data_IF_726735238608
#
_entry.id   IF_726735238608
#
_cell.length_a   1.000
_cell.length_b   1.000
_cell.length_c   1.000
_cell.angle_alpha   90.00
_cell.angle_beta   90.00
_cell.angle_gamma   90.00
#
_symmetry.space_group_name_H-M   'P 1'
#
loop_
_entity.id
_entity.type
_entity.pdbx_description
1 polymer ?
#
# COMPACT_ATOMS: atom_id res chain seq x y z
N UNK A 1 36.67 21.42 13.05
CA UNK A 1 36.38 21.46 11.60
C UNK A 1 36.82 20.09 11.02
N UNK A 2 35.57 19.39 11.01
CA UNK A 2 36.14 18.36 10.34
C UNK A 2 35.50 18.75 8.41
N UNK A 3 36.62 18.04 7.46
CA UNK A 3 36.01 18.62 6.20
C UNK A 3 35.11 17.69 5.65
N UNK A 4 33.71 18.20 5.32
CA UNK A 4 33.30 17.50 4.32
C UNK A 4 33.42 18.20 3.17
N UNK A 5 34.52 17.16 2.83
CA UNK A 5 34.93 17.01 1.71
C UNK A 5 35.23 15.39 1.42
N UNK A 6 34.62 15.34 -0.57
CA UNK A 6 34.59 14.13 -1.11
C UNK A 6 33.43 13.18 -1.14
N UNK A 7 31.95 13.68 -0.92
CA UNK A 7 30.98 13.06 -1.67
C UNK A 7 30.86 13.58 -3.00
N UNK A 8 30.91 13.66 -4.05
CA UNK A 8 30.08 13.86 -5.42
C UNK A 8 28.65 14.13 -4.98
N UNK A 9 28.73 15.69 -5.23
CA UNK A 9 26.78 15.77 -4.73
C UNK A 9 26.08 15.01 -5.56
N UNK A 10 26.01 14.58 -6.77
CA UNK A 10 25.47 13.08 -7.50
C UNK A 10 25.22 11.88 -7.29
N UNK A 11 26.76 11.09 -6.74
CA UNK A 11 26.64 9.64 -5.65
C UNK A 11 25.78 9.43 -4.62
N UNK A 12 25.74 10.83 -3.78
CA UNK A 12 24.70 10.75 -2.59
C UNK A 12 23.59 10.84 -2.84
N UNK A 13 23.05 11.34 -3.99
CA UNK A 13 21.52 11.65 -4.75
C UNK A 13 21.29 10.48 -5.10
N UNK A 14 22.30 9.91 -6.11
CA UNK A 14 21.60 8.27 -6.72
C UNK A 14 21.51 7.41 -5.03
N UNK A 15 22.13 7.31 -4.75
CA UNK A 15 22.25 5.95 -3.10
C UNK A 15 21.37 6.86 -2.08
N UNK A 16 20.79 8.24 -2.64
CA UNK A 16 19.96 7.92 -1.53
C UNK A 16 18.14 7.64 -2.07
N UNK A 17 18.34 7.80 -3.23
CA UNK A 17 17.29 7.47 -4.33
C UNK A 17 16.77 6.22 -4.66
N UNK A 18 17.82 5.18 -4.40
CA UNK A 18 18.01 3.82 -4.49
C UNK A 18 16.80 2.84 -3.73
N UNK A 19 16.94 3.16 -2.33
CA UNK A 19 16.12 2.42 -1.83
C UNK A 19 14.49 2.63 -2.14
N UNK A 20 13.97 3.85 -2.09
CA UNK A 20 12.95 4.29 -2.30
C UNK A 20 12.37 3.57 -3.51
N UNK A 21 13.19 3.68 -4.53
CA UNK A 21 13.06 3.46 -5.65
C UNK A 21 12.85 1.64 -5.85
N UNK A 22 13.28 1.19 -4.96
CA UNK A 22 13.51 -0.46 -4.87
C UNK A 22 12.52 -0.78 -4.56
N UNK A 23 11.90 -0.63 -3.52
CA UNK A 23 11.02 -0.28 -2.49
C UNK A 23 9.56 -0.73 -3.62
N UNK A 24 9.42 0.88 -4.30
CA UNK A 24 8.65 0.93 -5.32
C UNK A 24 8.60 -0.08 -6.55
N UNK A 25 9.22 -0.45 -6.92
CA UNK A 25 9.56 -1.37 -8.44
C UNK A 25 9.11 -2.74 -7.44
N UNK A 26 9.66 -3.29 -6.60
CA UNK A 26 9.56 -4.55 -5.50
C UNK A 26 7.85 -4.75 -5.09
N UNK A 27 7.20 -3.80 -4.86
CA UNK A 27 5.93 -3.48 -4.57
C UNK A 27 5.29 -3.32 -6.08
N UNK A 28 5.30 -2.81 -7.10
CA UNK A 28 4.69 -3.08 -8.27
C UNK A 28 4.95 -4.32 -9.12
N UNK A 29 6.19 -4.94 -8.68
CA UNK A 29 5.81 -6.30 -9.04
C UNK A 29 5.31 -7.09 -8.61
N UNK A 30 5.33 -7.39 -7.14
CA UNK A 30 4.15 -8.08 -6.50
C UNK A 30 2.77 -8.44 -6.87
N UNK A 31 2.62 -7.13 -6.78
CA UNK A 31 1.40 -6.80 -7.55
C UNK A 31 0.88 -7.51 -8.98
N UNK A 32 1.89 -7.17 -9.73
CA UNK A 32 1.63 -7.60 -11.13
C UNK A 32 1.98 -9.42 -11.22
N UNK A 33 2.72 -9.81 -10.69
CA UNK A 33 3.28 -11.49 -10.43
C UNK A 33 1.86 -11.91 -9.68
N UNK A 34 1.41 -11.74 -8.46
CA UNK A 34 -0.14 -12.05 -8.26
C UNK A 34 -0.71 -12.12 -9.41
N UNK A 35 -1.07 -11.47 -10.21
CA UNK A 35 -1.94 -11.62 -11.02
C UNK A 35 -1.56 -12.25 -12.41
N UNK A 36 -0.60 -12.29 -12.67
CA UNK A 36 -0.17 -13.36 -13.21
C UNK A 36 -0.39 -14.71 -13.24
N UNK A 37 0.15 -14.83 -11.87
CA UNK A 37 0.71 -16.39 -11.32
C UNK A 37 -1.26 -16.71 -11.41
N UNK A 38 -2.65 -15.63 -10.66
CA UNK A 38 -3.66 -16.34 -10.67
C UNK A 38 -4.59 -16.52 -12.54
N UNK A 39 -3.98 -15.75 -13.48
CA UNK A 39 -4.69 -16.15 -14.39
C UNK A 39 -3.73 -17.34 -15.45
N UNK A 40 -2.87 -17.67 -14.54
CA UNK A 40 -2.04 -19.14 -15.32
C UNK A 40 -2.56 -20.45 -14.56
N UNK A 41 -2.92 -20.19 -13.58
CA UNK A 41 -3.15 -21.50 -12.50
C UNK A 41 -4.66 -21.68 -12.37
N UNK A 42 -5.59 -19.98 -11.73
CA UNK A 42 -6.72 -20.04 -12.16
C UNK A 42 -7.58 -19.46 -13.24
N UNK A 43 -6.89 -19.21 -14.25
CA UNK A 43 -7.52 -18.90 -15.64
C UNK A 43 -7.79 -17.36 -15.59
N UNK A 44 -7.81 -17.26 -17.00
CA UNK A 44 -8.32 -15.47 -17.28
C UNK A 44 -9.37 -15.28 -16.75
N UNK A 45 -10.73 -15.96 -16.29
CA UNK A 45 -11.84 -15.68 -16.16
C UNK A 45 -11.82 -15.33 -14.56
N UNK A 46 -11.20 -16.08 -13.52
CA UNK A 46 -10.89 -15.71 -12.29
C UNK A 46 -9.88 -14.43 -12.35
N UNK A 47 -9.39 -14.16 -13.13
CA UNK A 47 -8.84 -12.54 -13.45
C UNK A 47 -9.25 -11.31 -13.58
N UNK A 48 -10.48 -11.63 -14.08
CA UNK A 48 -11.78 -10.77 -14.37
C UNK A 48 -12.27 -10.98 -13.36
N UNK A 49 -13.02 -11.86 -12.82
CA UNK A 49 -13.65 -11.49 -11.68
C UNK A 49 -12.63 -10.62 -10.52
N UNK A 50 -11.89 -11.17 -10.27
CA UNK A 50 -11.18 -10.18 -9.17
C UNK A 50 -10.70 -8.56 -9.97
N UNK A 51 -10.61 -8.84 -11.18
CA UNK A 51 -10.31 -7.05 -11.88
C UNK A 51 -11.71 -6.42 -11.46
N UNK A 52 -13.06 -6.86 -11.41
CA UNK A 52 -14.15 -6.47 -11.26
C UNK A 52 -14.28 -6.28 -9.70
N UNK A 53 -13.65 -6.87 -8.81
CA UNK A 53 -14.00 -6.75 -7.93
C UNK A 53 -12.56 -5.60 -6.73
N UNK A 54 -11.61 -5.34 -7.50
CA UNK A 54 -10.68 -4.60 -7.70
C UNK A 54 -10.74 -2.90 -7.99
N UNK A 55 -11.96 -3.01 -9.39
CA UNK A 55 -11.76 -1.59 -9.62
C UNK A 55 -12.05 -0.20 -9.07
N UNK A 56 -13.14 -0.70 -8.15
CA UNK A 56 -13.21 0.39 -6.97
C UNK A 56 -12.42 0.68 -6.32
N UNK A 57 -12.08 -0.17 -5.38
CA UNK A 57 -11.18 0.10 -4.14
C UNK A 57 -9.70 0.26 -4.54
N UNK A 58 -9.19 0.06 -5.67
CA UNK A 58 -7.96 0.22 -6.48
C UNK A 58 -8.22 1.84 -6.68
N UNK A 59 -9.19 1.75 -7.59
CA UNK A 59 -9.46 3.54 -7.88
C UNK A 59 -9.32 4.47 -6.93
N UNK A 60 -10.01 4.26 -5.92
CA UNK A 60 -9.85 5.11 -4.34
C UNK A 60 -8.46 5.05 -3.78
N UNK A 61 -7.66 4.25 -4.10
CA UNK A 61 -6.49 4.41 -3.68
C UNK A 61 -5.47 6.23 -3.91
N UNK A 62 -5.94 6.73 -5.18
CA UNK A 62 -5.43 7.89 -5.32
C UNK A 62 -5.77 8.70 -4.27
N UNK A 63 -6.71 8.76 -3.12
CA UNK A 63 -7.30 9.74 -2.37
C UNK A 63 -6.06 9.80 -1.00
N UNK A 64 -5.68 8.37 -0.67
CA UNK A 64 -4.29 8.39 0.03
C UNK A 64 -3.45 9.04 -0.22
N UNK A 65 -2.66 8.44 -1.40
CA UNK A 65 -1.73 9.07 -2.37
C UNK A 65 -1.87 10.49 -1.93
N UNK A 66 -2.83 11.41 -2.81
CA UNK A 66 -2.62 12.75 -2.41
C UNK A 66 -2.75 13.19 -1.37
N UNK A 67 -3.27 12.99 -0.49
CA UNK A 67 -3.19 12.92 1.23
C UNK A 67 -1.71 13.15 1.84
N UNK A 68 -1.14 11.72 1.16
CA UNK A 68 0.00 11.83 2.00
C UNK A 68 1.03 12.80 1.22
N UNK A 69 0.95 13.24 0.06
CA UNK A 69 1.59 14.27 -0.40
C UNK A 69 1.39 15.58 0.65
N UNK A 70 0.25 15.73 0.29
CA UNK A 70 -0.49 16.92 1.52
C UNK A 70 0.40 17.25 2.65
N UNK A 71 0.53 15.94 3.42
CA UNK A 71 0.83 15.64 4.75
C UNK A 71 2.34 15.52 4.89
N UNK A 72 3.34 15.04 3.84
CA UNK A 72 4.23 15.24 3.59
C UNK A 72 4.90 16.73 3.66
N UNK A 73 4.19 17.00 2.84
CA UNK A 73 4.32 18.94 2.47
C UNK A 73 4.27 20.15 3.29
N UNK A 74 3.10 19.62 4.45
CA UNK A 74 3.08 20.70 5.39
C UNK A 74 3.86 20.13 6.61
N UNK A 75 4.18 19.05 6.61
CA UNK A 75 5.64 18.37 7.52
C UNK A 75 6.98 19.21 7.18
N UNK A 76 6.95 19.05 6.03
CA UNK A 76 8.21 19.65 5.24
C UNK A 76 8.46 21.23 5.70
N UNK A 77 7.38 21.93 5.18
CA UNK A 77 7.37 23.44 5.50
C UNK A 77 7.57 23.52 7.18
N UNK A 78 7.50 22.94 8.07
CA UNK A 78 7.21 23.38 9.66
C UNK A 78 5.89 23.51 9.70
N UNK A 79 4.52 23.51 8.90
CA UNK A 79 3.62 24.06 9.21
C UNK A 79 2.73 23.03 10.49
N UNK A 80 2.84 21.71 10.75
CA UNK A 80 2.19 20.79 11.18
C UNK A 80 3.46 19.89 12.36
N UNK A 81 3.15 19.98 13.05
CA UNK A 81 3.76 19.08 14.20
C UNK A 81 3.74 17.48 14.18
N UNK A 82 4.27 16.64 14.52
CA UNK A 82 4.25 15.22 14.62
C UNK A 82 2.71 15.00 15.17
N UNK A 83 2.05 15.69 16.28
CA UNK A 83 0.81 15.51 17.10
C UNK A 83 -0.51 15.34 16.08
N UNK A 84 -0.09 16.97 15.44
CA UNK A 84 -0.82 17.40 14.42
C UNK A 84 -1.19 16.36 13.12
N UNK A 85 -0.16 16.17 12.36
CA UNK A 85 -0.35 15.66 11.38
C UNK A 85 -0.49 14.19 11.68
N UNK A 86 -0.34 13.45 12.80
CA UNK A 86 -0.80 12.25 12.98
C UNK A 86 -2.40 12.18 13.82
N UNK A 87 -2.70 13.21 13.98
CA UNK A 87 -4.52 13.50 13.98
C UNK A 87 -4.68 13.38 13.00
N UNK A 88 -4.32 14.57 11.62
CA UNK A 88 -4.61 14.13 10.88
C UNK A 88 -4.58 12.82 9.97
N UNK A 89 -3.83 12.22 10.23
CA UNK A 89 -4.04 10.63 9.36
C UNK A 89 -4.81 9.83 9.75
N UNK A 90 -5.08 10.24 11.44
CA UNK A 90 -6.30 9.32 12.28
C UNK A 90 -7.68 9.56 11.57
N UNK A 91 -7.62 10.66 11.60
CA UNK A 91 -9.26 11.32 10.51
C UNK A 91 -9.61 10.48 9.40
N UNK A 92 -8.38 10.85 8.71
CA UNK A 92 -8.61 10.64 7.17
C UNK A 92 -8.45 9.10 6.95
N UNK A 93 -7.56 8.40 7.92
CA UNK A 93 -8.22 7.18 7.64
C UNK A 93 -9.04 6.05 8.30
N UNK A 94 -10.11 6.69 8.69
CA UNK A 94 -11.71 6.17 9.49
C UNK A 94 -12.04 6.94 8.17
N UNK A 95 -12.29 8.10 7.89
CA UNK A 95 -12.97 8.59 6.79
C UNK A 95 -12.59 7.89 5.67
N UNK A 96 -11.92 7.65 4.95
CA UNK A 96 -11.22 6.97 4.04
C UNK A 96 -11.55 4.65 4.00
N UNK A 97 -11.54 4.71 5.21
CA UNK A 97 -12.55 3.24 5.63
C UNK A 97 -13.96 3.14 5.54
N UNK A 98 -14.40 4.67 6.00
CA UNK A 98 -16.28 4.34 5.57
C UNK A 98 -16.52 4.15 4.72
N UNK A 99 -15.48 5.43 3.40
CA UNK A 99 -15.70 5.50 2.22
C UNK A 99 -15.63 3.79 1.25
N UNK A 100 -14.35 3.37 1.49
CA UNK A 100 -14.21 2.04 1.12
C UNK A 100 -15.20 1.09 1.97
N UNK A 101 -15.62 1.05 2.72
CA UNK A 101 -16.62 0.22 3.32
C UNK A 101 -18.24 0.24 2.74
N UNK A 102 -18.12 1.73 1.94
CA UNK A 102 -19.78 2.17 1.59
C UNK A 102 -19.54 1.31 0.17
N UNK A 103 -18.66 1.58 -0.54
CA UNK A 103 -17.93 1.18 -2.00
C UNK A 103 -17.86 -0.29 -2.32
N UNK A 104 -17.63 -0.87 -0.84
CA UNK A 104 -17.96 -2.29 -1.06
C UNK A 104 -19.54 -2.95 -1.05
N UNK A 105 -20.07 -2.42 0.26
CA UNK A 105 -21.72 -2.37 0.44
C UNK A 105 -22.33 -2.26 -1.01
N UNK A 106 -21.89 -1.24 -1.94
CA UNK A 106 -22.44 -0.37 -2.91
C UNK A 106 -22.11 -2.04 -4.34
N UNK A 107 -20.75 -2.31 -4.13
CA UNK A 107 -20.31 -3.10 -5.11
C UNK A 107 -20.67 -4.89 -5.20
N UNK A 108 -21.31 -4.60 -3.68
CA UNK A 108 -21.61 -6.29 -3.89
C UNK A 108 -23.11 -6.20 -4.34
N UNK A 109 -23.91 -4.85 -4.06
CA UNK A 109 -25.04 -4.78 -5.06
C UNK A 109 -25.08 -4.79 -6.60
N UNK A 110 -23.94 -3.98 -6.83
CA UNK A 110 -24.03 -3.15 -8.43
C UNK A 110 -23.42 -4.56 -9.21
N UNK A 111 -22.23 -5.02 -8.59
CA UNK A 111 -21.32 -6.12 -9.70
C UNK A 111 -22.52 -7.17 -10.07
N UNK A 112 -23.28 -7.81 -9.98
CA UNK A 112 -24.20 -8.70 -10.82
C UNK A 112 -25.23 -8.33 -11.37
N UNK A 113 -25.84 -6.30 -11.31
CA UNK A 113 -26.31 -5.60 -12.10
C UNK A 113 -25.60 -5.85 -13.29
N UNK A 114 -24.85 -5.24 -13.24
CA UNK A 114 -23.64 -4.30 -13.77
C UNK A 114 -23.07 -5.10 -15.38
N UNK A 115 -22.33 -6.04 -14.09
CA UNK A 115 -21.41 -7.06 -15.12
C UNK A 115 -21.92 -8.69 -15.30
N UNK A 116 -23.36 -8.41 -14.13
CA UNK A 116 -24.04 -10.17 -14.70
C UNK A 116 -23.83 -10.92 -13.89
N UNK A 117 -24.48 -12.36 -13.77
CA UNK A 117 -24.22 -13.15 -12.68
C UNK A 117 -23.36 -14.18 -12.86
N UNK A 118 -22.29 -13.80 -13.82
CA UNK A 118 -20.72 -14.58 -14.41
C UNK A 118 -19.70 -13.83 -13.62
N UNK A 119 -20.11 -12.81 -12.74
CA UNK A 119 -19.23 -11.97 -12.12
C UNK A 119 -19.43 -12.06 -10.22
N UNK A 120 -20.94 -12.70 -10.06
CA UNK A 120 -20.61 -13.14 -8.99
C UNK A 120 -20.00 -13.12 -7.36
N UNK A 121 -18.94 -14.12 -8.32
CA UNK A 121 -18.10 -14.63 -7.62
C UNK A 121 -17.26 -13.23 -7.63
N UNK A 122 -17.01 -12.14 -7.41
CA UNK A 122 -16.15 -11.32 -7.19
C UNK A 122 -16.90 -10.45 -5.62
N UNK A 123 -18.16 -10.90 -5.34
CA UNK A 123 -18.43 -10.53 -3.80
C UNK A 123 -17.60 -11.29 -3.03
N UNK A 124 -17.12 -12.83 -3.06
CA UNK A 124 -16.59 -13.12 -2.44
C UNK A 124 -15.28 -12.76 -1.77
N UNK A 125 -14.64 -11.82 -2.30
CA UNK A 125 -13.26 -11.47 -3.05
C UNK A 125 -13.39 -9.78 -2.13
N UNK A 126 -14.35 -9.26 -2.36
CA UNK A 126 -14.70 -7.43 -2.57
C UNK A 126 -14.52 -6.89 -0.89
N UNK A 127 -14.91 -8.25 -0.22
CA UNK A 127 -14.31 -7.09 1.27
C UNK A 127 -12.89 -7.49 1.49
N UNK A 128 -12.35 -8.37 1.15
CA UNK A 128 -10.93 -8.69 1.41
C UNK A 128 -10.25 -8.04 0.79
N UNK A 129 -10.37 -7.81 -0.28
CA UNK A 129 -9.52 -7.05 -1.18
C UNK A 129 -9.64 -5.63 -0.83
N UNK A 130 -11.11 -5.03 -0.39
CA UNK A 130 -11.35 -4.03 0.05
C UNK A 130 -10.76 -3.33 1.41
N UNK A 131 -10.54 -4.52 2.66
CA UNK A 131 -9.86 -4.76 3.59
C UNK A 131 -8.55 -3.98 3.40
N UNK A 132 -7.93 -4.98 2.26
CA UNK A 132 -6.35 -4.85 1.60
C UNK A 132 -5.89 -3.50 1.22
N UNK A 133 -7.29 -2.68 1.17
CA UNK A 133 -6.52 -0.94 0.49
C UNK A 133 -6.99 -0.40 1.63
N UNK A 134 -7.61 -0.24 2.38
CA UNK A 134 -7.26 -0.07 3.45
C UNK A 134 -6.14 0.29 4.65
N UNK A 135 -5.67 -0.67 4.43
CA UNK A 135 -4.83 -1.54 5.11
C UNK A 135 -3.42 -0.53 4.32
N UNK A 136 -3.47 -0.74 3.16
CA UNK A 136 -2.55 -0.03 2.35
C UNK A 136 -2.37 1.65 2.56
N UNK A 137 -3.93 2.31 3.22
CA UNK A 137 -3.87 3.37 3.21
C UNK A 137 -2.66 4.15 4.60
N UNK A 138 -2.77 3.12 5.39
CA UNK A 138 -2.45 3.48 6.23
C UNK A 138 -0.55 3.23 6.07
N UNK A 139 -0.07 2.28 5.34
CA UNK A 139 1.25 2.55 4.65
C UNK A 139 1.72 3.90 4.28
N UNK A 140 0.99 4.40 3.38
CA UNK A 140 0.86 5.57 2.42
C UNK A 140 1.17 6.90 3.79
N UNK A 141 0.41 6.94 4.80
CA UNK A 141 0.12 7.75 5.60
C UNK A 141 1.49 7.71 6.49
N UNK A 142 2.19 6.37 7.31
CA UNK A 142 3.18 6.50 7.34
C UNK A 142 4.62 7.14 6.62
N UNK A 143 4.55 6.28 5.68
CA UNK A 143 5.45 6.94 4.61
C UNK A 143 5.48 8.54 4.27
N UNK A 144 4.08 9.01 4.65
CA UNK A 144 4.25 11.09 4.56
C UNK A 144 4.66 11.25 5.99
N UNK A 145 4.87 10.22 6.92
CA UNK A 145 5.61 10.93 7.95
C UNK A 145 6.84 10.90 7.85
N UNK A 146 7.46 9.45 7.69
CA UNK A 146 8.77 9.88 7.27
C UNK A 146 9.31 10.64 6.68
N UNK A 147 8.91 10.48 5.12
CA UNK A 147 9.00 11.81 4.37
C UNK A 147 9.10 13.12 4.50
N UNK A 148 8.15 13.45 5.70
CA UNK A 148 7.90 14.75 5.78
C UNK A 148 8.51 15.01 7.14
N UNK A 149 9.25 14.35 8.11
CA UNK A 149 9.47 14.92 9.23
C UNK A 149 10.77 13.81 9.28
N UNK A 150 11.44 13.14 8.64
CA UNK A 150 12.45 12.51 8.67
C UNK A 150 13.22 12.43 7.67
N UNK A 151 14.42 11.55 7.47
CA UNK A 151 15.30 12.11 6.50
C UNK A 151 15.16 10.46 5.86
N UNK A 152 15.28 10.61 4.59
CA UNK A 152 14.17 8.72 3.64
C UNK A 152 15.56 8.00 3.74
N UNK A 153 16.62 7.54 4.41
CA UNK A 153 17.00 6.50 4.79
C UNK A 153 16.30 5.54 4.99
N UNK A 154 15.87 4.06 4.30
CA UNK A 154 15.14 3.12 4.29
C UNK A 154 13.56 3.00 4.31
N UNK A 155 13.66 4.17 3.35
CA UNK A 155 11.50 4.25 2.92
C UNK A 155 11.52 3.16 2.18
N UNK A 156 12.42 2.40 1.68
CA UNK A 156 11.96 1.12 0.55
C UNK A 156 12.00 -0.18 1.23
N UNK A 157 12.64 -0.09 2.56
CA UNK A 157 12.94 -1.28 3.19
C UNK A 157 11.26 -2.02 3.52
N UNK A 158 10.51 -1.41 4.25
CA UNK A 158 8.83 -1.59 4.49
C UNK A 158 8.16 -2.30 2.74
N UNK A 159 8.21 -1.73 2.02
CA UNK A 159 7.94 -2.14 0.66
C UNK A 159 8.66 -3.25 -0.07
N UNK A 160 9.67 -3.61 0.28
CA UNK A 160 10.31 -4.40 0.08
C UNK A 160 9.72 -6.02 0.63
N UNK A 161 10.19 -5.71 1.96
CA UNK A 161 9.66 -7.02 3.06
C UNK A 161 7.96 -7.08 2.46
N UNK A 162 7.34 -6.44 2.52
CA UNK A 162 5.88 -6.46 1.93
C UNK A 162 5.74 -7.26 0.88
N UNK A 163 6.33 -6.89 0.02
CA UNK A 163 6.57 -7.26 -1.47
C UNK A 163 6.98 -8.75 -1.45
N UNK A 164 7.92 -9.05 -0.21
CA UNK A 164 8.67 -10.64 -0.41
C UNK A 164 7.58 -11.55 -0.17
N UNK A 165 6.91 -11.07 1.30
CA UNK A 165 5.94 -11.74 2.02
C UNK A 165 4.40 -11.79 0.97
N UNK A 166 3.95 -10.62 0.37
CA UNK A 166 2.89 -10.82 -0.82
C UNK A 166 3.90 -12.16 -2.05
N UNK A 167 4.55 -12.11 -3.12
CA UNK A 167 5.01 -13.19 -3.25
C UNK A 167 4.86 -14.46 -2.95
N UNK A 168 5.84 -14.79 -1.74
CA UNK A 168 5.58 -16.08 -1.19
C UNK A 168 4.02 -16.58 -1.13
N UNK A 169 3.48 -16.02 -0.48
CA UNK A 169 1.75 -16.27 -0.22
C UNK A 169 1.27 -16.46 -1.17
N UNK A 170 1.59 -15.54 -2.35
CA UNK A 170 0.73 -15.67 -3.90
C UNK A 170 0.83 -17.31 -4.35
N UNK A 171 2.41 -17.63 -4.31
CA UNK A 171 2.28 -18.74 -4.31
C UNK A 171 1.99 -19.82 -3.93
N UNK A 172 1.86 -19.75 -2.63
CA UNK A 172 1.16 -20.93 -1.48
C UNK A 172 -0.56 -20.87 -1.86
N UNK A 173 -0.78 -20.18 -1.81
CA UNK A 173 -2.38 -19.63 -1.54
C UNK A 173 -3.15 -19.78 -3.13
N UNK A 174 -2.27 -19.07 -4.05
CA UNK A 174 -3.14 -18.71 -5.32
C UNK A 174 -3.23 -20.98 -6.05
N UNK A 175 -2.46 -21.49 -6.14
CA UNK A 175 -2.69 -22.96 -6.44
C UNK A 175 -3.72 -23.77 -5.36
N UNK A 176 -3.72 -23.08 -4.19
CA UNK A 176 -5.16 -23.79 -3.01
C UNK A 176 -6.61 -23.51 -3.51
N UNK A 177 -6.34 -21.95 -3.57
CA UNK A 177 -7.36 -21.01 -3.40
C UNK A 177 -8.46 -20.51 -4.24
N UNK A 178 -7.16 -20.22 -5.45
CA UNK A 178 -7.21 -19.81 -6.67
C UNK A 178 -7.52 -18.11 -6.16
N UNK A 179 -8.96 -17.41 -6.63
CA UNK A 179 -9.04 -15.79 -6.45
C UNK A 179 -8.95 -15.31 -5.11
N UNK A 180 -9.67 -16.79 -3.76
CA UNK A 180 -9.77 -16.20 -2.57
C UNK A 180 -8.17 -16.10 -2.32
N UNK A 181 -7.47 -16.60 -2.60
CA UNK A 181 -6.04 -17.03 -2.16
C UNK A 181 -5.02 -16.05 -3.01
N UNK A 182 -5.56 -15.27 -4.10
CA UNK A 182 -5.14 -14.29 -4.47
C UNK A 182 -5.61 -12.78 -3.17
N UNK A 183 -6.45 -12.52 -2.89
CA UNK A 183 -6.87 -11.66 -2.30
C UNK A 183 -6.42 -11.95 -1.01
N UNK A 184 -6.30 -13.01 -0.13
CA UNK A 184 -5.80 -13.43 1.00
C UNK A 184 -4.53 -13.17 1.28
N UNK A 185 -3.36 -13.30 -0.03
CA UNK A 185 -2.19 -12.62 0.12
C UNK A 185 -1.98 -11.37 0.15
N UNK A 186 -2.65 -10.75 -1.31
CA UNK A 186 -2.60 -9.58 -1.36
C UNK A 186 -2.64 -8.83 0.18
N UNK A 187 -4.06 -9.22 1.01
CA UNK A 187 -4.47 -8.32 2.58
C UNK A 187 -3.27 -8.26 3.44
N UNK A 188 -2.90 -9.94 3.25
CA UNK A 188 -1.54 -10.44 4.31
C UNK A 188 -0.03 -9.36 3.88
N UNK A 189 0.44 -9.22 2.92
CA UNK A 189 1.02 -8.20 2.37
C UNK A 189 1.31 -7.12 2.27
N UNK A 190 -0.10 -6.56 2.40
CA UNK A 190 -0.56 -5.17 3.01
C UNK A 190 -0.37 -4.93 4.20
N UNK A 191 -0.47 -5.88 5.29
CA UNK A 191 -0.70 -6.45 6.50
C UNK A 191 0.82 -6.20 6.85
N UNK A 192 1.53 -6.70 6.62
CA UNK A 192 2.89 -6.91 6.58
C UNK A 192 3.93 -5.12 6.41
N UNK A 193 3.55 -5.16 5.03
CA UNK A 193 3.84 -3.64 4.61
C UNK A 193 3.70 -2.24 5.64
N UNK A 194 2.04 -2.33 5.98
CA UNK A 194 2.02 -1.66 6.58
C UNK A 194 2.23 -1.36 8.36
N UNK A 195 2.09 -2.40 8.56
CA UNK A 195 3.11 -2.99 9.98
C UNK A 195 4.57 -2.41 10.26
N UNK A 196 5.11 -3.04 8.95
CA UNK A 196 6.74 -3.04 8.78
C UNK A 196 7.03 -1.01 8.91
N UNK A 197 6.18 -0.54 8.12
CA UNK A 197 6.29 1.57 8.09
C UNK A 197 5.54 1.80 9.02
N UNK A 198 4.69 1.27 9.83
CA UNK A 198 4.50 1.75 11.08
C UNK A 198 5.81 1.64 12.01
N UNK A 199 5.88 0.56 12.74
CA UNK A 199 7.15 0.12 13.43
C UNK A 199 8.49 1.16 13.03
N UNK A 200 8.70 0.99 11.91
CA UNK A 200 10.00 1.61 11.13
C UNK A 200 9.35 3.53 11.50
N UNK A 201 9.08 4.22 11.09
CA UNK A 201 8.11 5.11 11.15
C UNK A 201 8.21 6.00 13.15
N UNK A 202 7.73 4.70 13.68
CA UNK A 202 7.75 4.78 15.11
C UNK A 202 8.90 5.09 15.30
N UNK A 203 9.61 4.73 15.12
CA UNK A 203 11.21 4.76 15.84
C UNK A 203 12.53 5.72 15.24
N UNK A 204 12.14 5.90 13.59
CA UNK A 204 13.01 7.52 13.11
C UNK A 204 12.21 8.56 13.96
N UNK A 205 10.79 8.27 14.13
CA UNK A 205 10.38 9.45 14.77
C UNK A 205 10.87 9.77 16.22
N UNK A 206 11.19 8.64 17.13
CA UNK A 206 11.84 9.09 18.20
C UNK A 206 13.08 9.37 18.54
N UNK A 207 13.78 8.87 17.16
CA UNK A 207 15.44 9.53 17.41
C UNK A 207 15.10 10.83 16.87
N UNK A 208 14.61 11.44 16.21
CA UNK A 208 15.00 12.80 16.21
C UNK A 208 14.07 13.70 17.82
N UNK A 209 13.47 12.96 18.38
CA UNK A 209 13.06 14.09 19.53
C UNK A 209 14.29 13.72 20.81
N UNK A 210 15.01 13.34 20.51
CA UNK A 210 16.23 12.69 21.34
C UNK A 210 16.94 13.50 20.86
#
# INVERSE_FOLDING_TARGET
>A
RRSVRDASPGRTLILGGLSPMAGKISFFLAVRVGRIILAIVAGTRSLGVLAVALAVPEALRILPKAVAQVVADRARSGIDSVATARRHIRLFIVGHGVILAVSAAAGWVLVPVVFGEGFTGARDVLVVVTAAEAVLAVHFMHQALLVGFARPKGIGVPEVVGAVVMVVLTLVMIPRWGMQGAAWATLSGFSVLALASTIWTNHELRRIRR
#
